data_IF_719725918586
#
_entry.id   IF_719725918586
#
_cell.length_a   1.000
_cell.length_b   1.000
_cell.length_c   1.000
_cell.angle_alpha   90.00
_cell.angle_beta   90.00
_cell.angle_gamma   90.00
#
_symmetry.space_group_name_H-M   'P 1'
#
loop_
_entity.id
_entity.type
_entity.pdbx_description
1 polymer ?
#
# COMPACT_ATOMS: atom_id res chain seq x y z
N UNK A 1 -9.66 38.13 2.83
CA UNK A 1 -9.02 38.50 1.38
C UNK A 1 -8.96 36.71 0.28
N UNK A 2 -10.18 36.58 -0.19
CA UNK A 2 -9.89 36.91 -1.60
C UNK A 2 -8.77 36.09 -2.66
N UNK A 3 -9.10 35.38 -3.27
CA UNK A 3 -9.31 35.44 -5.00
C UNK A 3 -9.91 33.76 -5.32
N UNK A 4 -10.68 33.32 -4.99
CA UNK A 4 -11.22 33.27 -6.53
C UNK A 4 -10.78 33.66 -7.61
N UNK A 5 -10.46 32.67 -8.80
CA UNK A 5 -10.38 33.14 -10.18
C UNK A 5 -11.16 31.87 -11.05
N UNK A 6 -11.89 32.52 -11.61
CA UNK A 6 -12.68 31.61 -12.88
C UNK A 6 -12.16 31.98 -14.17
N UNK A 7 -12.13 31.33 -15.21
CA UNK A 7 -12.06 31.51 -16.76
C UNK A 7 -10.64 30.25 -17.17
N UNK A 8 -12.05 28.75 -18.14
CA UNK A 8 -12.01 28.53 -19.28
C UNK A 8 -11.61 29.22 -20.56
N UNK A 9 -11.37 28.07 -21.38
CA UNK A 9 -11.15 28.16 -22.77
C UNK A 9 -11.20 26.68 -22.85
N UNK A 10 -12.38 26.40 -24.06
CA UNK A 10 -13.11 27.17 -25.21
C UNK A 10 -11.83 26.14 -26.33
N UNK A 11 -12.73 25.23 -26.85
CA UNK A 11 -13.00 24.44 -28.53
C UNK A 11 -11.70 24.48 -29.19
N UNK A 12 -11.75 23.71 -30.20
CA UNK A 12 -11.85 23.79 -31.43
C UNK A 12 -11.95 22.17 -32.01
N UNK A 13 -12.62 21.21 -33.12
CA UNK A 13 -13.00 21.05 -33.86
C UNK A 13 -12.43 20.90 -35.02
N UNK A 14 -11.66 20.09 -36.13
CA UNK A 14 -11.73 19.61 -37.47
C UNK A 14 -10.94 18.29 -37.30
N UNK A 15 -10.99 17.64 -38.57
CA UNK A 15 -12.14 17.33 -39.79
C UNK A 15 -11.95 16.04 -40.53
N UNK A 16 -13.21 16.19 -41.57
CA UNK A 16 -13.37 14.66 -42.38
C UNK A 16 -12.56 14.18 -42.52
N UNK A 17 -12.54 13.01 -43.16
CA UNK A 17 -12.63 11.87 -44.41
C UNK A 17 -13.00 11.03 -44.49
N UNK A 18 -14.67 11.58 -45.30
CA UNK A 18 -15.42 10.38 -46.02
C UNK A 18 -14.53 9.73 -47.08
N UNK A 19 -15.24 8.17 -46.84
CA UNK A 19 -14.88 7.30 -47.80
C UNK A 19 -15.77 6.79 -48.59
N UNK A 20 -16.23 7.24 -49.52
CA UNK A 20 -17.18 6.28 -50.30
C UNK A 20 -16.55 4.95 -50.48
N UNK A 21 -17.60 3.71 -50.02
CA UNK A 21 -17.48 2.45 -50.87
C UNK A 21 -18.82 1.57 -51.04
N UNK A 22 -19.30 2.01 -52.41
CA UNK A 22 -20.60 1.29 -52.49
C UNK A 22 -20.73 0.16 -52.54
N UNK A 23 -21.37 -0.77 -52.87
CA UNK A 23 -21.95 -2.20 -52.71
C UNK A 23 -21.45 -3.58 -52.68
N UNK A 24 -22.05 -4.35 -51.98
CA UNK A 24 -23.74 -5.36 -52.10
C UNK A 24 -24.35 -5.76 -51.15
N UNK A 25 -25.47 -6.81 -51.43
CA UNK A 25 -25.45 -7.90 -50.11
C UNK A 25 -24.70 -8.64 -49.92
N UNK A 26 -24.57 -9.34 -48.98
CA UNK A 26 -24.51 -10.57 -48.13
C UNK A 26 -25.25 -10.68 -47.03
N UNK A 27 -26.47 -10.86 -46.92
CA UNK A 27 -27.04 -11.63 -45.63
C UNK A 27 -25.86 -12.58 -45.17
N UNK A 28 -25.51 -12.29 -43.82
CA UNK A 28 -25.06 -13.21 -43.30
C UNK A 28 -25.26 -12.49 -41.20
N UNK A 29 -25.89 -13.32 -41.09
CA UNK A 29 -26.44 -13.28 -39.45
C UNK A 29 -25.54 -13.61 -38.76
N UNK A 30 -24.61 -12.67 -38.70
CA UNK A 30 -23.32 -12.53 -37.33
C UNK A 30 -24.14 -12.92 -35.79
N UNK A 31 -24.27 -13.88 -35.83
CA UNK A 31 -24.63 -13.91 -34.15
C UNK A 31 -23.67 -12.90 -33.40
N UNK A 32 -24.74 -11.91 -33.15
CA UNK A 32 -23.65 -10.81 -31.96
C UNK A 32 -23.36 -12.02 -30.55
N UNK A 33 -21.96 -11.91 -30.80
CA UNK A 33 -21.59 -12.63 -29.57
C UNK A 33 -21.54 -11.52 -28.40
N UNK A 34 -22.14 -12.23 -27.40
CA UNK A 34 -22.03 -11.11 -26.30
C UNK A 34 -20.96 -10.79 -25.66
N UNK A 35 -21.03 -9.80 -25.68
CA UNK A 35 -19.42 -8.57 -25.31
C UNK A 35 -19.57 -9.18 -23.85
N UNK A 36 -18.59 -9.87 -23.51
CA UNK A 36 -18.00 -10.20 -22.36
C UNK A 36 -17.62 -8.98 -21.78
N UNK A 37 -18.18 -8.32 -20.83
CA UNK A 37 -17.97 -7.54 -19.63
C UNK A 37 -17.36 -7.81 -19.23
N UNK A 38 -15.55 -7.49 -19.73
CA UNK A 38 -14.65 -7.84 -18.58
C UNK A 38 -14.58 -6.84 -18.06
N UNK A 39 -14.88 -7.01 -16.46
CA UNK A 39 -15.16 -6.36 -15.59
C UNK A 39 -13.81 -6.24 -14.91
N UNK A 40 -13.18 -4.65 -15.18
CA UNK A 40 -11.61 -4.05 -14.39
C UNK A 40 -11.78 -3.90 -12.85
N UNK A 41 -13.05 -4.13 -12.22
CA UNK A 41 -13.12 -3.85 -10.51
C UNK A 41 -12.41 -4.77 -10.00
N UNK A 42 -12.48 -6.12 -10.55
CA UNK A 42 -11.93 -7.43 -10.39
C UNK A 42 -9.86 -7.39 -9.50
N UNK A 43 -9.31 -6.68 -11.00
CA UNK A 43 -8.01 -6.25 -11.29
C UNK A 43 -7.43 -5.97 -9.69
N UNK A 44 -8.28 -4.58 -9.60
CA UNK A 44 -7.83 -3.18 -8.48
C UNK A 44 -7.53 -4.08 -7.49
N UNK A 45 -8.73 -4.93 -7.34
CA UNK A 45 -8.91 -5.15 -5.69
C UNK A 45 -8.05 -6.47 -5.30
N UNK A 46 -7.30 -7.19 -6.26
CA UNK A 46 -6.20 -8.06 -6.32
C UNK A 46 -5.26 -7.71 -5.87
N UNK A 47 -4.76 -6.81 -6.38
CA UNK A 47 -3.64 -6.16 -6.72
C UNK A 47 -2.98 -5.44 -5.56
N UNK A 48 -4.23 -4.73 -4.80
CA UNK A 48 -4.19 -4.03 -3.17
C UNK A 48 -3.99 -4.83 -2.15
N UNK A 49 -4.58 -6.06 -2.57
CA UNK A 49 -4.59 -7.23 -1.38
C UNK A 49 -3.08 -8.05 -1.58
N UNK A 50 -2.63 -8.00 -2.42
CA UNK A 50 -1.08 -8.18 -2.69
C UNK A 50 0.07 -7.12 -2.27
N UNK A 51 -0.73 -5.83 -2.41
CA UNK A 51 0.41 -4.81 -1.99
C UNK A 51 0.27 -5.01 -0.69
N UNK A 52 -0.88 -5.28 0.35
CA UNK A 52 -0.93 -5.38 1.69
C UNK A 52 -0.46 -6.28 2.38
N UNK A 53 -0.23 -7.84 1.61
CA UNK A 53 0.20 -8.89 2.07
C UNK A 53 2.34 -8.52 2.18
N UNK A 54 2.42 -8.13 0.43
CA UNK A 54 3.92 -7.67 0.32
C UNK A 54 4.53 -6.78 1.34
N UNK A 55 3.68 -5.65 1.86
CA UNK A 55 4.11 -5.29 2.94
C UNK A 55 4.24 -5.49 4.21
N UNK A 56 2.83 -6.03 4.62
CA UNK A 56 2.81 -6.71 6.07
C UNK A 56 4.27 -8.18 6.27
N UNK A 57 4.50 -8.56 5.05
CA UNK A 57 5.64 -9.61 4.98
C UNK A 57 6.93 -9.05 5.03
N UNK A 58 7.27 -8.10 4.28
CA UNK A 58 8.31 -7.18 4.84
C UNK A 58 8.35 -6.51 6.26
N UNK A 59 7.64 -5.47 6.82
CA UNK A 59 7.40 -5.08 8.33
C UNK A 59 7.83 -6.65 9.45
N UNK A 60 6.96 -7.36 9.18
CA UNK A 60 6.91 -8.59 9.74
C UNK A 60 8.84 -8.99 10.31
N UNK A 61 9.32 -9.24 9.10
CA UNK A 61 10.65 -9.57 8.67
C UNK A 61 11.62 -8.67 9.60
N UNK A 62 11.16 -7.13 9.61
CA UNK A 62 12.08 -6.44 10.16
C UNK A 62 11.85 -6.83 12.02
N UNK A 63 10.48 -6.57 12.24
CA UNK A 63 10.14 -7.05 13.62
C UNK A 63 10.83 -8.50 14.17
N UNK A 64 11.23 -9.62 13.25
CA UNK A 64 11.78 -10.43 13.77
C UNK A 64 13.63 -10.09 14.12
N UNK A 65 13.71 -9.21 12.94
CA UNK A 65 15.29 -9.20 13.20
C UNK A 65 15.61 -8.18 14.52
N UNK A 66 14.80 -7.62 15.18
CA UNK A 66 15.02 -6.43 16.26
C UNK A 66 14.85 -7.47 16.90
N UNK A 67 13.71 -8.20 17.28
CA UNK A 67 13.15 -9.24 18.26
C UNK A 67 14.39 -10.14 18.74
N UNK A 68 15.20 -10.59 18.02
CA UNK A 68 17.00 -11.12 17.53
C UNK A 68 17.68 -10.15 18.71
N UNK A 69 17.65 -8.94 18.06
CA UNK A 69 18.94 -7.74 18.68
C UNK A 69 18.12 -7.62 20.29
N UNK A 70 16.95 -7.49 20.21
CA UNK A 70 16.28 -7.52 22.00
C UNK A 70 16.70 -8.48 22.68
N UNK A 71 16.55 -9.67 22.10
CA UNK A 71 16.96 -11.12 23.09
C UNK A 71 18.45 -10.63 23.48
N UNK A 72 19.41 -10.79 22.30
CA UNK A 72 20.60 -10.11 23.23
C UNK A 72 20.46 -9.42 24.26
N UNK A 73 19.95 -7.86 24.26
CA UNK A 73 20.21 -7.13 24.87
C UNK A 73 19.37 -7.79 26.37
N UNK A 74 18.82 -8.36 26.71
CA UNK A 74 17.42 -8.87 27.76
C UNK A 74 18.80 -10.12 28.22
N UNK A 75 19.49 -10.62 27.59
CA UNK A 75 21.19 -11.61 28.07
C UNK A 75 21.74 -11.07 28.68
N UNK A 76 22.05 -9.42 28.64
CA UNK A 76 23.08 -8.71 29.63
C UNK A 76 23.21 -9.06 31.41
N UNK A 77 23.66 -8.79 32.16
CA UNK A 77 23.95 -8.82 33.01
C UNK A 77 23.96 -7.30 34.24
N UNK A 78 24.09 -6.56 33.25
CA UNK A 78 23.11 -5.20 33.71
C UNK A 78 21.67 -4.86 33.53
N UNK A 79 21.62 -4.49 34.58
CA UNK A 79 19.55 -4.50 34.79
C UNK A 79 19.24 -3.45 34.53
N UNK A 80 20.17 -2.29 33.66
CA UNK A 80 19.55 -1.25 33.18
C UNK A 80 19.39 -1.75 31.70
N UNK A 81 20.29 -2.31 31.32
CA UNK A 81 19.95 -2.88 29.52
C UNK A 81 19.07 -3.85 29.44
N UNK A 82 18.36 -4.68 31.09
CA UNK A 82 17.90 -5.72 30.49
C UNK A 82 16.22 -4.74 30.54
N UNK A 83 15.48 -3.57 31.75
CA UNK A 83 14.99 -2.90 31.67
C UNK A 83 14.59 -1.76 30.61
N UNK A 84 15.70 -2.03 29.42
CA UNK A 84 15.53 -1.18 28.69
C UNK A 84 15.10 -2.41 27.40
N UNK A 85 15.45 -3.70 27.23
CA UNK A 85 15.03 -4.73 26.29
C UNK A 85 13.74 -4.72 26.52
N UNK A 86 13.12 -4.90 27.82
CA UNK A 86 11.94 -5.26 28.37
C UNK A 86 10.99 -3.55 27.54
N UNK A 87 11.36 -2.70 27.72
CA UNK A 87 11.10 -1.38 27.25
C UNK A 87 10.88 -1.87 25.27
N UNK A 88 10.97 -2.08 25.00
CA UNK A 88 11.65 -2.14 23.78
C UNK A 88 10.98 -3.22 23.14
N UNK A 89 10.92 -4.72 24.20
CA UNK A 89 9.85 -5.45 23.42
C UNK A 89 8.48 -4.92 23.36
N UNK A 90 8.24 -4.45 24.73
CA UNK A 90 6.73 -3.37 24.99
C UNK A 90 6.55 -2.84 23.00
N UNK A 91 7.39 -2.15 22.91
CA UNK A 91 6.85 -1.28 21.52
C UNK A 91 7.13 -2.18 20.35
N UNK A 92 8.04 -2.92 20.13
CA UNK A 92 7.86 -4.09 18.99
C UNK A 92 6.29 -4.88 19.41
N UNK A 93 5.76 -5.35 20.41
CA UNK A 93 4.65 -6.19 20.43
C UNK A 93 3.42 -5.20 19.92
N UNK A 94 3.35 -3.74 20.36
CA UNK A 94 2.45 -2.43 20.09
C UNK A 94 2.78 -2.33 18.67
N UNK A 95 3.64 -2.83 17.73
CA UNK A 95 4.01 -2.65 16.60
C UNK A 95 3.10 -3.99 15.67
N UNK A 96 3.78 -4.79 15.91
CA UNK A 96 2.93 -6.22 15.79
C UNK A 96 1.36 -6.07 15.72
N UNK A 97 0.59 -5.93 16.63
CA UNK A 97 -0.33 -5.43 16.89
C UNK A 97 -1.17 -4.35 15.84
N UNK A 98 -0.29 -3.47 15.41
CA UNK A 98 -0.70 -2.58 14.81
C UNK A 98 -0.67 -3.04 13.06
N UNK A 99 0.47 -4.07 13.25
CA UNK A 99 0.02 -4.95 11.71
C UNK A 99 -0.83 -5.67 11.73
N UNK A 100 -1.31 -6.46 13.26
CA UNK A 100 -2.24 -7.73 12.71
C UNK A 100 -3.45 -6.84 12.07
N UNK A 101 -3.63 -5.48 12.28
CA UNK A 101 -5.07 -4.68 11.69
C UNK A 101 -4.48 -4.52 10.25
N UNK A 102 -3.61 -4.92 9.68
CA UNK A 102 -3.22 -4.44 8.04
C UNK A 102 -4.34 -4.88 7.10
N UNK A 103 -4.89 -6.28 7.52
CA UNK A 103 -6.30 -7.03 6.76
C UNK A 103 -7.22 -6.06 6.45
N UNK A 104 -7.32 -5.05 7.38
CA UNK A 104 -8.90 -3.90 7.44
C UNK A 104 -8.87 -2.90 6.85
N UNK A 105 -7.27 -2.42 6.36
CA UNK A 105 -7.19 -1.24 5.90
C UNK A 105 -7.59 -0.82 4.60
N UNK A 106 -8.57 -0.15 4.35
CA UNK A 106 -8.78 0.29 2.54
C UNK A 106 -8.01 0.69 2.04
N UNK A 107 -7.88 1.18 0.90
CA UNK A 107 -7.17 1.86 -0.16
C UNK A 107 -7.29 3.46 0.87
N UNK A 108 -8.26 3.52 0.74
CA UNK A 108 -9.02 5.16 1.87
C UNK A 108 -7.94 4.70 2.96
N UNK A 109 -6.94 5.22 3.17
CA UNK A 109 -5.99 5.62 4.58
C UNK A 109 -4.69 4.39 4.37
N UNK A 110 -4.31 3.70 3.34
CA UNK A 110 -3.40 3.20 3.16
C UNK A 110 -2.10 4.07 3.56
N UNK A 111 -1.60 5.00 2.60
CA UNK A 111 -0.53 5.48 2.87
C UNK A 111 -0.55 6.36 3.98
N UNK A 112 -1.37 6.75 4.98
CA UNK A 112 -1.31 7.04 6.43
C UNK A 112 -0.72 5.98 7.16
N UNK A 113 -1.53 4.76 7.04
CA UNK A 113 -1.34 3.55 7.67
C UNK A 113 0.53 3.38 7.69
N UNK A 114 1.05 3.24 6.08
CA UNK A 114 2.17 3.16 5.89
C UNK A 114 3.21 3.56 6.28
N UNK A 115 3.24 5.08 5.68
CA UNK A 115 4.13 5.81 7.02
C UNK A 115 4.35 5.91 8.32
N UNK A 116 2.91 5.89 9.15
CA UNK A 116 2.62 5.33 10.42
C UNK A 116 3.55 4.66 10.84
N UNK A 117 3.44 3.48 10.13
CA UNK A 117 4.10 1.88 10.55
C UNK A 117 5.55 2.14 10.28
N UNK A 118 5.97 2.52 8.98
CA UNK A 118 7.37 2.69 9.00
C UNK A 118 8.26 3.92 9.82
N UNK A 119 7.59 4.83 10.22
CA UNK A 119 8.07 5.78 10.62
C UNK A 119 8.28 4.49 12.56
N UNK A 120 7.26 4.45 13.35
CA UNK A 120 7.15 3.63 14.40
C UNK A 120 8.63 2.71 14.01
N UNK A 121 8.46 2.12 13.04
CA UNK A 121 9.61 0.84 12.62
C UNK A 121 10.70 1.52 12.90
N UNK A 122 11.18 2.56 12.19
CA UNK A 122 12.34 2.78 12.17
C UNK A 122 13.02 3.65 13.48
N UNK A 123 12.42 4.18 14.30
CA UNK A 123 12.61 4.36 16.18
C UNK A 123 12.49 3.65 16.53
N UNK A 124 12.07 2.32 16.28
CA UNK A 124 12.31 1.18 16.86
C UNK A 124 13.56 0.61 16.81
N UNK A 125 14.16 0.52 15.36
CA UNK A 125 15.30 -0.19 15.05
C UNK A 125 16.64 1.57 15.64
N UNK A 126 16.05 2.35 15.39
CA UNK A 126 17.62 3.40 16.23
C UNK A 126 17.73 3.31 17.41
N UNK A 127 16.54 2.93 18.21
CA UNK A 127 16.11 2.66 19.91
C UNK A 127 16.91 1.68 20.05
N UNK A 128 16.64 0.37 19.48
CA UNK A 128 17.50 -0.89 19.70
C UNK A 128 19.00 -0.86 19.02
N UNK A 129 19.39 -0.23 18.46
CA UNK A 129 20.66 0.35 17.41
C UNK A 129 21.41 1.13 18.76
N UNK A 130 20.87 2.35 19.32
CA UNK A 130 21.22 2.92 20.28
C UNK A 130 21.36 2.16 21.81
N UNK A 131 20.61 1.00 21.97
CA UNK A 131 21.13 0.45 23.18
C UNK A 131 22.00 -1.23 23.14
N UNK A 132 22.44 -1.52 21.46
CA UNK A 132 23.01 -2.02 21.38
C UNK A 132 24.53 -1.65 21.20
N UNK A 133 25.07 -0.55 21.34
CA UNK A 133 26.41 0.11 21.23
C UNK A 133 26.98 0.46 22.59
#
# INVERSE_FOLDING_TARGET
>A
MSKLWIVLAAILASGSACRDTERSPTESVEVRKPVESSSPRTDSEHEFANVRSSYETAMRERLNKIDADIAGLATSADRATQETAAKLRAQRDALAKKLDTIGYQAKTGWDEFQAGVTRDLDQLEDDVDAATR
#
